data_IF_855198653760
#
_entry.id   IF_855198653760
#
_cell.length_a   1.000
_cell.length_b   1.000
_cell.length_c   1.000
_cell.angle_alpha   90.00
_cell.angle_beta   90.00
_cell.angle_gamma   90.00
#
_symmetry.space_group_name_H-M   'P 1'
#
loop_
_entity.id
_entity.type
_entity.pdbx_description
1 polymer ?
#
# COMPACT_ATOMS: atom_id res chain seq x y z
N UNK A 1 27.93 -7.61 9.56
CA UNK A 1 28.97 -6.74 9.03
C UNK A 1 27.75 -5.99 8.26
N UNK A 2 26.99 -4.76 8.55
CA UNK A 2 26.24 -3.70 7.82
C UNK A 2 26.30 -3.72 6.45
N UNK A 3 25.25 -3.92 5.89
CA UNK A 3 25.13 -4.19 4.32
C UNK A 3 24.26 -2.47 4.00
N UNK A 4 25.45 -1.63 3.75
CA UNK A 4 25.12 -0.28 4.05
C UNK A 4 24.70 -0.02 2.49
N UNK A 5 23.21 -0.12 2.22
CA UNK A 5 22.63 0.82 1.27
C UNK A 5 22.58 1.84 1.58
N UNK A 6 22.42 2.73 0.44
CA UNK A 6 22.19 4.33 0.69
C UNK A 6 20.77 5.11 -0.24
N UNK A 7 19.97 5.78 0.54
CA UNK A 7 19.03 6.42 0.00
C UNK A 7 19.12 7.52 -0.49
N UNK A 8 19.15 8.06 -2.05
CA UNK A 8 18.75 9.35 -2.46
C UNK A 8 17.17 9.44 -2.77
N UNK A 9 16.73 10.80 -2.30
CA UNK A 9 15.61 11.02 -2.17
C UNK A 9 15.60 11.80 -3.71
N UNK A 10 14.65 11.88 -4.66
CA UNK A 10 14.62 12.65 -5.97
C UNK A 10 13.39 13.14 -6.25
N UNK A 11 12.95 14.46 -6.78
CA UNK A 11 11.95 14.87 -7.45
C UNK A 11 10.64 15.21 -6.33
N UNK A 12 11.79 15.42 -4.93
CA UNK A 12 10.70 15.72 -3.33
C UNK A 12 9.36 16.89 -3.53
N UNK A 13 8.71 16.53 -2.85
CA UNK A 13 7.71 17.32 -3.26
C UNK A 13 6.52 17.63 -2.25
N UNK A 14 6.17 18.78 -1.34
CA UNK A 14 5.53 18.75 -0.57
C UNK A 14 3.74 18.72 -0.74
N UNK A 15 3.25 17.87 -0.42
CA UNK A 15 1.10 18.13 -0.89
C UNK A 15 0.78 18.19 0.12
N UNK A 16 0.66 19.62 0.52
CA UNK A 16 -0.70 19.76 1.50
C UNK A 16 -2.31 19.53 1.71
N UNK A 17 -2.65 19.01 0.90
CA UNK A 17 -3.79 18.38 0.26
C UNK A 17 -4.42 17.56 0.19
N UNK A 18 -3.46 16.32 0.54
CA UNK A 18 -3.44 14.75 1.02
C UNK A 18 -2.46 14.83 2.64
N UNK A 19 -2.26 16.20 3.08
CA UNK A 19 -1.42 15.72 4.34
C UNK A 19 -0.06 14.98 4.18
N UNK A 20 0.36 14.61 2.84
CA UNK A 20 1.49 13.95 2.95
C UNK A 20 3.30 15.19 2.03
N UNK A 21 4.03 14.42 2.35
CA UNK A 21 5.06 14.43 1.30
C UNK A 21 5.26 13.12 0.79
N UNK A 22 6.07 13.69 -0.95
CA UNK A 22 5.68 12.86 -2.21
C UNK A 22 7.33 12.77 -2.22
N UNK A 23 7.93 12.03 -2.89
CA UNK A 23 9.47 11.53 -3.57
C UNK A 23 9.88 10.26 -4.31
N UNK A 24 10.35 10.77 -5.23
CA UNK A 24 10.73 9.49 -5.82
C UNK A 24 11.78 8.78 -5.35
N UNK A 25 12.49 8.10 -5.11
CA UNK A 25 13.46 6.94 -4.22
C UNK A 25 14.13 6.21 -5.27
N UNK A 26 15.74 6.21 -4.57
CA UNK A 26 16.44 5.96 -5.12
C UNK A 26 17.44 5.13 -4.54
N UNK A 27 17.96 3.85 -4.84
CA UNK A 27 18.53 2.87 -3.35
C UNK A 27 19.61 2.42 -4.12
N UNK A 28 21.15 2.55 -3.56
CA UNK A 28 22.05 2.23 -3.88
C UNK A 28 22.40 1.20 -3.12
N UNK A 29 22.65 -0.43 -3.37
CA UNK A 29 22.85 -1.48 -2.69
C UNK A 29 24.13 -2.58 -3.51
N UNK A 30 25.37 -2.03 -3.73
CA UNK A 30 26.01 -2.52 -4.85
C UNK A 30 26.47 -4.52 -4.44
N UNK A 31 26.49 -4.33 -3.05
CA UNK A 31 26.66 -6.20 -2.50
C UNK A 31 25.65 -6.72 -2.28
N UNK A 32 24.32 -5.92 -2.50
CA UNK A 32 22.89 -6.60 -1.95
C UNK A 32 22.35 -6.63 -3.59
N UNK A 33 21.22 -8.26 -3.50
CA UNK A 33 20.28 -8.23 -4.79
C UNK A 33 19.56 -7.71 -4.14
N UNK A 34 18.30 -7.26 -3.22
CA UNK A 34 17.61 -6.74 -3.14
C UNK A 34 17.68 -6.30 -1.43
N UNK A 35 16.71 -4.43 -1.22
CA UNK A 35 16.53 -4.36 0.27
C UNK A 35 14.87 -4.78 0.30
N UNK A 36 14.68 -5.17 1.85
CA UNK A 36 13.56 -5.06 2.34
C UNK A 36 13.03 -3.50 2.32
N UNK A 37 12.31 -3.40 2.09
CA UNK A 37 10.91 -2.51 2.66
C UNK A 37 10.77 -1.56 3.68
N UNK A 38 10.96 -2.85 4.41
CA UNK A 38 10.70 -2.62 5.99
C UNK A 38 11.90 -1.96 6.64
N UNK A 39 13.67 -2.46 6.30
CA UNK A 39 14.70 -1.63 6.64
C UNK A 39 14.73 -0.16 5.97
N UNK A 40 14.43 -0.31 4.43
CA UNK A 40 14.24 1.10 3.80
C UNK A 40 13.41 2.17 4.97
N UNK A 41 11.73 1.70 4.83
CA UNK A 41 11.29 2.49 6.26
C UNK A 41 11.66 2.92 7.25
N UNK A 42 12.44 1.85 7.78
CA UNK A 42 13.45 2.45 9.48
C UNK A 42 14.31 3.57 9.28
N UNK A 43 15.12 3.53 8.06
CA UNK A 43 15.86 4.58 7.33
C UNK A 43 15.18 6.13 7.47
N UNK A 44 14.45 5.76 6.53
CA UNK A 44 13.58 6.90 6.21
C UNK A 44 12.73 7.53 7.41
N UNK A 45 12.47 7.17 8.84
CA UNK A 45 11.50 7.47 9.64
C UNK A 45 13.07 7.91 10.12
N UNK A 46 14.14 7.33 10.67
CA UNK A 46 15.50 8.14 11.04
C UNK A 46 15.88 9.20 10.30
N UNK A 47 16.07 9.23 9.28
CA UNK A 47 16.30 10.56 8.37
C UNK A 47 15.40 11.35 8.41
N UNK A 48 14.32 11.36 8.42
CA UNK A 48 12.76 12.40 8.53
C UNK A 48 12.73 12.75 10.00
N UNK A 49 13.32 12.13 10.90
CA UNK A 49 13.03 12.26 12.52
C UNK A 49 10.95 12.23 12.38
N UNK A 50 10.67 10.79 12.13
CA UNK A 50 9.70 10.31 11.94
C UNK A 50 9.25 9.53 13.44
N UNK A 51 8.08 9.93 14.22
CA UNK A 51 7.99 9.40 15.40
C UNK A 51 7.52 7.87 15.76
N UNK A 52 6.68 7.67 14.27
CA UNK A 52 6.00 6.40 13.82
C UNK A 52 6.38 6.48 12.20
N UNK A 53 6.57 4.65 12.32
CA UNK A 53 7.00 4.26 11.00
C UNK A 53 6.21 3.74 9.83
N UNK A 54 4.56 3.72 10.52
CA UNK A 54 3.46 3.73 10.16
C UNK A 54 2.86 4.93 9.15
N UNK A 55 3.27 6.04 9.29
CA UNK A 55 2.99 6.83 8.03
C UNK A 55 3.67 6.76 7.05
N UNK A 56 5.35 6.46 6.48
CA UNK A 56 5.34 5.88 5.85
C UNK A 56 5.26 4.66 4.65
N UNK A 57 4.63 5.18 3.98
CA UNK A 57 4.06 4.13 2.68
C UNK A 57 5.38 4.01 1.64
N UNK A 58 5.52 2.70 0.99
CA UNK A 58 6.66 2.54 -0.09
C UNK A 58 5.97 1.65 -1.10
N UNK A 59 6.22 2.21 -2.08
CA UNK A 59 5.66 1.12 -3.37
C UNK A 59 6.62 1.54 -4.61
N UNK A 60 6.10 0.77 -6.11
CA UNK A 60 6.80 0.61 -7.20
C UNK A 60 8.77 0.16 -7.18
N UNK A 61 9.29 -0.31 -6.32
CA UNK A 61 10.35 -0.99 -6.28
C UNK A 61 10.73 -1.60 -7.32
N UNK A 62 11.69 -1.35 -8.76
CA UNK A 62 12.14 -1.90 -9.26
C UNK A 62 13.61 -2.00 -9.44
N UNK A 63 14.43 -3.50 -9.37
CA UNK A 63 15.65 -3.03 -9.26
C UNK A 63 16.24 -2.63 -11.06
N UNK A 64 17.43 -2.13 -10.89
CA UNK A 64 17.49 -2.06 -12.40
C UNK A 64 18.39 -3.13 -12.96
N UNK A 65 18.44 -3.25 -14.13
CA UNK A 65 19.11 -4.04 -14.86
C UNK A 65 20.92 -4.52 -14.38
N UNK A 66 21.66 -5.38 -14.36
CA UNK A 66 22.74 -5.23 -13.61
C UNK A 66 22.93 -5.41 -12.14
N UNK A 67 21.60 -5.06 -11.68
CA UNK A 67 21.32 -4.99 -9.83
C UNK A 67 22.31 -3.75 -9.55
N UNK A 68 22.61 -4.01 -8.21
CA UNK A 68 23.15 -2.84 -7.31
C UNK A 68 22.20 -1.29 -7.24
N UNK A 69 20.84 -1.21 -7.96
CA UNK A 69 20.25 0.12 -7.81
C UNK A 69 18.77 -0.50 -8.12
N UNK A 70 18.04 0.59 -6.98
CA UNK A 70 16.30 0.17 -7.06
C UNK A 70 16.30 1.73 -6.86
N UNK A 71 14.89 1.37 -7.83
CA UNK A 71 14.05 2.75 -8.37
C UNK A 71 12.92 2.68 -7.51
N UNK A 72 11.93 3.68 -6.90
CA UNK A 72 10.82 3.12 -5.98
C UNK A 72 10.08 4.65 -5.61
N UNK A 73 8.78 4.61 -4.88
CA UNK A 73 8.29 5.69 -4.60
C UNK A 73 7.79 5.83 -3.17
N UNK A 74 8.27 7.14 -2.60
CA UNK A 74 7.74 7.36 -1.26
C UNK A 74 6.53 8.19 -1.23
N UNK A 75 5.86 8.07 0.17
CA UNK A 75 5.07 8.66 0.49
C UNK A 75 5.30 8.41 2.32
N UNK A 76 5.30 9.69 2.70
CA UNK A 76 5.36 10.17 3.98
C UNK A 76 4.63 11.00 4.57
N UNK A 77 3.27 10.51 5.30
CA UNK A 77 2.09 11.39 5.85
C UNK A 77 2.68 12.13 7.11
N UNK A 78 1.35 13.06 7.51
CA UNK A 78 2.22 13.45 8.50
C UNK A 78 1.33 12.71 9.99
N UNK A 79 0.03 12.59 9.93
CA UNK A 79 -0.34 10.98 11.08
C UNK A 79 -0.44 9.52 10.15
N UNK A 80 -1.23 8.58 10.86
CA UNK A 80 -1.56 7.12 10.32
C UNK A 80 -2.94 7.69 10.22
N UNK A 81 -3.95 8.36 10.51
CA UNK A 81 -4.97 8.47 9.74
C UNK A 81 -5.17 9.39 8.31
N UNK A 82 -4.59 10.12 8.38
CA UNK A 82 -4.41 10.61 6.90
C UNK A 82 -3.79 9.28 5.81
N UNK A 83 -2.82 8.75 6.18
CA UNK A 83 -2.60 7.41 6.38
C UNK A 83 -4.11 6.18 5.52
N UNK A 84 -4.43 5.85 6.61
CA UNK A 84 -5.92 5.54 6.89
C UNK A 84 -6.96 6.08 5.42
N UNK A 85 -7.19 7.12 5.73
CA UNK A 85 -7.89 7.90 4.82
C UNK A 85 -7.82 8.30 3.09
N UNK A 86 -6.42 8.12 3.31
CA UNK A 86 -6.24 8.95 1.66
C UNK A 86 -5.42 7.57 0.95
N UNK A 87 -4.89 6.37 1.80
CA UNK A 87 -4.34 5.51 1.00
C UNK A 87 -4.95 4.43 0.34
N UNK A 88 -4.53 3.64 -0.79
CA UNK A 88 -5.40 2.42 -1.46
C UNK A 88 -5.42 1.37 -0.65
N UNK A 89 -7.05 0.89 -0.53
CA UNK A 89 -7.19 -0.28 0.96
C UNK A 89 -5.95 -1.44 0.92
N UNK A 90 -5.48 -1.73 -0.24
CA UNK A 90 -4.57 -3.21 -0.84
C UNK A 90 -3.01 -2.50 -0.37
N UNK A 91 -2.80 -1.31 -0.54
CA UNK A 91 -1.76 -1.03 0.75
C UNK A 91 -1.70 -1.15 1.94
N UNK A 92 -2.85 -0.70 2.46
CA UNK A 92 -3.29 -0.59 3.94
C UNK A 92 -2.99 -2.16 4.64
N UNK A 93 -3.40 -2.70 3.62
CA UNK A 93 -3.32 -4.51 4.41
C UNK A 93 -2.20 -4.78 4.07
N UNK A 94 -1.32 -4.42 2.85
CA UNK A 94 0.24 -4.84 2.72
C UNK A 94 1.15 -4.65 4.05
N UNK A 95 0.38 -3.49 4.45
CA UNK A 95 1.52 -2.60 5.79
C UNK A 95 1.32 -3.14 6.94
N UNK A 96 -0.37 -4.13 7.05
CA UNK A 96 -1.12 -4.80 8.46
C UNK A 96 -1.78 -3.56 8.88
N UNK A 97 -2.08 -2.43 8.65
CA UNK A 97 -3.11 -1.26 9.38
C UNK A 97 -4.50 -1.70 8.95
N UNK A 98 -5.00 -2.84 8.42
CA UNK A 98 -6.13 -3.13 8.27
C UNK A 98 -5.84 -4.08 7.75
N UNK A 99 -7.03 -5.07 7.98
CA UNK A 99 -7.32 -6.50 7.65
C UNK A 99 -8.00 -6.75 6.24
N UNK A 100 -7.75 -7.90 5.27
CA UNK A 100 -8.44 -8.33 4.04
C UNK A 100 -9.73 -8.06 4.44
N UNK A 101 -10.51 -7.55 4.17
CA UNK A 101 -12.03 -7.83 3.68
C UNK A 101 -12.32 -8.94 2.51
N UNK A 102 -12.89 -9.97 3.44
CA UNK A 102 -13.34 -11.40 2.49
C UNK A 102 -14.47 -11.14 2.30
N UNK A 103 -14.70 -10.74 0.52
CA UNK A 103 -15.85 -10.51 -0.56
C UNK A 103 -16.16 -12.12 -0.94
N UNK A 104 -17.25 -12.13 -1.90
CA UNK A 104 -17.99 -12.91 -2.72
C UNK A 104 -17.22 -12.53 -3.72
N UNK A 105 -16.78 -13.72 -4.57
CA UNK A 105 -16.53 -13.32 -5.74
C UNK A 105 -16.90 -12.74 -6.88
N UNK A 106 -16.51 -11.96 -7.66
CA UNK A 106 -17.34 -10.73 -9.15
C UNK A 106 -17.82 -11.86 -9.06
N UNK A 107 -17.87 -13.37 -9.49
CA UNK A 107 -19.23 -14.01 -10.53
C UNK A 107 -20.29 -13.52 -9.65
N UNK A 108 -19.88 -14.74 -8.39
CA UNK A 108 -21.16 -15.07 -7.18
C UNK A 108 -22.10 -13.26 -6.98
N UNK A 109 -20.78 -12.88 -6.99
CA UNK A 109 -21.71 -10.85 -6.88
C UNK A 109 -22.62 -10.57 -7.78
N UNK A 110 -22.32 -10.72 -8.89
CA UNK A 110 -23.11 -10.65 -10.01
C UNK A 110 -24.33 -11.77 -10.47
N UNK A 111 -24.01 -12.80 -9.95
CA UNK A 111 -25.32 -13.46 -10.15
C UNK A 111 -26.28 -13.44 -8.93
N UNK A 112 -26.17 -13.18 -7.74
CA UNK A 112 -26.88 -12.62 -7.17
C UNK A 112 -27.79 -11.30 -7.30
N UNK A 113 -26.79 -10.33 -7.71
CA UNK A 113 -27.08 -9.13 -8.37
C UNK A 113 -28.78 -9.53 -9.59
N UNK A 114 -28.51 -10.30 -10.49
CA UNK A 114 -28.76 -10.68 -11.45
C UNK A 114 -30.37 -11.39 -10.57
N UNK A 115 -30.12 -12.24 -9.86
CA UNK A 115 -31.36 -13.21 -8.94
C UNK A 115 -32.59 -11.96 -8.05
N UNK A 116 -31.28 -11.02 -7.78
CA UNK A 116 -32.38 -9.48 -7.06
C UNK A 116 -33.11 -8.77 -7.42
N UNK A 117 -32.63 -8.47 -9.21
CA UNK A 117 -33.65 -7.74 -10.14
C UNK A 117 -34.37 -8.58 -10.36
N UNK A 118 -35.03 -9.95 -10.42
CA UNK A 118 -36.17 -10.87 -10.82
C UNK A 118 -37.49 -10.39 -9.72
N UNK A 119 -37.13 -9.84 -8.62
CA UNK A 119 -37.96 -9.84 -7.52
C UNK A 119 -38.06 -8.28 -7.15
N UNK A 120 -39.36 -7.38 -6.37
CA UNK A 120 -39.69 -6.60 -6.06
C UNK A 120 -39.81 -6.48 -4.41
N UNK A 121 -39.79 -5.32 -3.59
CA UNK A 121 -39.68 -4.74 -2.70
C UNK A 121 -38.73 -5.63 -1.85
N UNK A 122 -39.66 -6.15 -0.68
CA UNK A 122 -39.06 -6.81 0.47
C UNK A 122 -38.79 -8.30 0.06
N UNK A 123 -38.86 -8.69 -1.16
CA UNK A 123 -38.61 -10.04 -1.46
C UNK A 123 -37.17 -9.86 -2.24
N UNK A 124 -36.60 -8.71 -2.25
CA UNK A 124 -35.54 -9.06 -2.78
C UNK A 124 -34.42 -9.09 -1.25
N UNK A 125 -34.87 -8.98 -0.33
CA UNK A 125 -34.03 -9.61 0.79
C UNK A 125 -33.62 -10.91 1.26
N UNK A 126 -35.17 -11.94 0.60
CA UNK A 126 -35.13 -13.03 1.05
C UNK A 126 -34.01 -13.81 -0.17
N UNK A 127 -33.86 -13.11 -1.29
CA UNK A 127 -32.87 -13.64 -2.01
C UNK A 127 -31.45 -13.40 -1.57
N UNK A 128 -30.72 -14.68 -0.79
CA UNK A 128 -29.26 -15.03 -0.79
C UNK A 128 -28.36 -15.42 -1.53
N UNK A 129 -27.03 -15.27 -1.68
CA UNK A 129 -26.44 -16.38 -2.26
C UNK A 129 -27.04 -17.15 -1.96
N UNK A 130 -25.66 -18.48 -3.04
CA UNK A 130 -26.39 -20.09 -3.06
C UNK A 130 -25.49 -20.22 -1.72
N UNK A 131 -26.16 -21.26 -0.61
CA UNK A 131 -25.58 -21.80 0.15
C UNK A 131 -24.38 -22.61 -0.42
N UNK A 132 -22.83 -21.93 0.23
CA UNK A 132 -21.23 -23.23 -0.46
C UNK A 132 -22.12 -24.20 0.73
N UNK A 133 -22.69 -25.29 -0.82
CA UNK A 133 -22.27 -27.00 -0.40
C UNK A 133 -21.03 -27.07 0.20
#
# INVERSE_FOLDING_TARGET
MTDQFTIRVKKYMSNPLLRRKQFALEILHPNKGSVAKKEVKERLAKMYKLNNVNTIVLFGFKTLFGGGRTKGFGLIYKNVDAVKKFEKKYRLVREGLIDKETKAGRRASKELKNRRKKVRGTEKTKVSGAKKK
#
